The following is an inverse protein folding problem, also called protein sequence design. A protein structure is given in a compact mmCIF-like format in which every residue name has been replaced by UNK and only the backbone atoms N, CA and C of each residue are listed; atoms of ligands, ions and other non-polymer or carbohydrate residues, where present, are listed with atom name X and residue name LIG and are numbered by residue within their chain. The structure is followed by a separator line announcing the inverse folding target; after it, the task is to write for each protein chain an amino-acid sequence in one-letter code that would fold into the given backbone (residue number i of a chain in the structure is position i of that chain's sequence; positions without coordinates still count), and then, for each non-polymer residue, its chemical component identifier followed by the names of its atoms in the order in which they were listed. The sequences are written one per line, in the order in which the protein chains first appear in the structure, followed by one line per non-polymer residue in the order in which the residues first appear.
data_IF_445490910037
#
_entry.id   IF_445490910037
#
_cell.length_a   1.000
_cell.length_b   1.000
_cell.length_c   1.000
_cell.angle_alpha   90.00
_cell.angle_beta   90.00
_cell.angle_gamma   90.00
#
_symmetry.space_group_name_H-M   'P 1'
#
loop_
_entity.id
_entity.type
_entity.pdbx_description
1 polymer ?
#
# COMPACT_ATOMS: atom_id res chain seq x y z
N UNK A 1 -7.71 -0.06 -12.99
CA UNK A 1 -5.93 1.08 -13.88
C UNK A 1 -5.32 -0.68 -14.40
N UNK A 2 -5.51 -0.77 -15.60
CA UNK A 2 -4.81 -1.91 -16.50
C UNK A 2 -3.25 -1.48 -16.20
N UNK A 3 -2.68 -2.13 -15.41
CA UNK A 3 -0.77 -1.33 -15.42
C UNK A 3 0.15 -2.36 -16.49
N UNK A 4 1.33 -1.33 -16.53
CA UNK A 4 1.74 -1.32 -18.09
C UNK A 4 2.07 -2.67 -18.06
N UNK A 5 2.43 -3.70 -16.97
CA UNK A 5 2.90 -5.07 -17.02
C UNK A 5 1.79 -5.79 -17.58
N UNK A 6 0.20 -5.55 -17.14
CA UNK A 6 -0.18 -6.83 -17.45
C UNK A 6 -0.64 -6.29 -19.19
N UNK A 7 -0.14 -5.10 -19.54
CA UNK A 7 -0.40 -5.24 -20.71
C UNK A 7 0.73 -5.80 -21.93
N UNK A 8 1.74 -5.82 -21.11
CA UNK A 8 3.18 -6.38 -22.19
C UNK A 8 3.13 -7.90 -21.28
N UNK A 9 2.12 -8.47 -20.27
CA UNK A 9 1.88 -9.61 -20.47
C UNK A 9 1.09 -10.48 -21.04
N UNK A 10 -0.43 -9.41 -21.63
CA UNK A 10 -0.86 -10.15 -22.26
C UNK A 10 -0.57 -9.91 -24.15
N UNK A 11 0.51 -8.74 -24.06
CA UNK A 11 1.48 -8.61 -25.44
C UNK A 11 1.97 -10.34 -25.91
N UNK A 12 2.95 -10.74 -24.38
CA UNK A 12 3.54 -11.62 -24.64
C UNK A 12 2.78 -13.07 -25.10
N UNK A 13 1.99 -13.46 -24.18
CA UNK A 13 1.04 -14.27 -24.20
C UNK A 13 0.60 -14.50 -25.86
N UNK A 14 0.18 -13.39 -26.25
CA UNK A 14 -0.33 -13.57 -27.94
C UNK A 14 1.16 -13.83 -28.91
N UNK A 15 2.17 -13.19 -28.83
CA UNK A 15 2.56 -13.09 -30.04
C UNK A 15 3.91 -13.73 -29.46
N UNK A 16 3.72 -14.19 -28.34
CA UNK A 16 5.39 -15.45 -28.39
C UNK A 16 4.51 -17.24 -29.50
N UNK A 17 3.44 -17.28 -28.79
CA UNK A 17 2.70 -18.39 -29.51
C UNK A 17 2.45 -18.20 -31.14
N UNK A 18 1.72 -17.41 -31.80
CA UNK A 18 1.87 -16.90 -32.70
C UNK A 18 3.04 -17.10 -33.73
N UNK A 19 4.23 -16.15 -33.23
CA UNK A 19 5.72 -16.31 -33.74
C UNK A 19 5.92 -17.98 -33.86
N UNK A 20 5.81 -18.55 -32.78
CA UNK A 20 6.31 -20.17 -32.41
C UNK A 20 5.52 -20.74 -33.72
N UNK A 21 4.27 -20.62 -33.62
CA UNK A 21 3.33 -21.44 -34.15
C UNK A 21 3.46 -21.07 -35.82
N UNK A 22 3.74 -19.90 -36.13
CA UNK A 22 4.13 -19.87 -37.75
C UNK A 22 5.59 -20.58 -37.77
N UNK A 23 6.56 -20.21 -37.76
CA UNK A 23 8.10 -21.10 -37.72
C UNK A 23 8.09 -22.23 -37.49
N UNK A 24 7.26 -22.92 -36.35
CA UNK A 24 7.38 -24.27 -36.73
C UNK A 24 6.38 -24.79 -37.99
N UNK A 25 5.28 -23.94 -38.70
CA UNK A 25 4.26 -24.49 -39.23
C UNK A 25 5.39 -24.23 -40.63
N UNK A 26 6.18 -23.32 -40.99
CA UNK A 26 6.89 -22.93 -41.96
C UNK A 26 7.64 -24.33 -42.20
N UNK A 27 8.13 -25.38 -41.04
CA UNK A 27 9.10 -26.25 -41.34
C UNK A 27 8.76 -27.68 -41.24
N UNK A 28 7.36 -28.00 -40.81
CA UNK A 28 7.12 -28.98 -40.36
C UNK A 28 5.46 -28.87 -40.90
N UNK A 29 4.79 -28.09 -41.34
CA UNK A 29 3.34 -28.19 -41.57
C UNK A 29 3.01 -27.23 -40.99
N UNK A 30 1.40 -27.23 -41.59
CA UNK A 30 0.24 -26.77 -40.27
C UNK A 30 -0.36 -27.05 -38.90
N UNK A 31 -0.42 -28.35 -39.20
CA UNK A 31 -0.56 -29.06 -37.70
C UNK A 31 0.40 -28.99 -36.56
N UNK A 32 1.40 -29.42 -36.98
CA UNK A 32 2.64 -29.00 -35.52
C UNK A 32 3.37 -27.60 -35.80
N UNK A 33 2.55 -26.73 -36.82
CA UNK A 33 2.46 -25.40 -35.85
C UNK A 33 1.60 -24.78 -35.12
N UNK A 34 0.03 -25.70 -35.33
CA UNK A 34 -0.91 -25.52 -34.39
C UNK A 34 -0.55 -26.48 -33.00
N UNK A 35 0.03 -27.18 -32.77
CA UNK A 35 0.35 -27.74 -31.68
C UNK A 35 1.02 -27.13 -31.16
N UNK A 36 2.43 -26.56 -31.31
CA UNK A 36 3.74 -26.01 -31.04
C UNK A 36 3.08 -24.35 -30.38
N UNK A 37 2.00 -24.25 -31.07
CA UNK A 37 1.40 -22.74 -30.34
C UNK A 37 0.82 -22.94 -29.38
N UNK A 38 -0.66 -23.97 -29.83
CA UNK A 38 -1.22 -24.34 -28.02
C UNK A 38 -0.17 -24.54 -26.96
N UNK A 39 0.99 -25.34 -27.09
CA UNK A 39 1.68 -25.46 -26.11
C UNK A 39 2.95 -24.52 -25.40
N UNK A 40 2.85 -23.77 -26.47
CA UNK A 40 3.55 -22.26 -25.96
C UNK A 40 2.37 -21.26 -25.11
N UNK A 41 1.43 -21.32 -25.57
CA UNK A 41 0.20 -20.81 -24.91
C UNK A 41 0.31 -21.35 -23.01
N UNK A 42 0.02 -22.45 -23.26
CA UNK A 42 -0.25 -22.90 -21.98
C UNK A 42 0.95 -23.17 -21.11
N UNK A 43 2.32 -23.22 -21.65
CA UNK A 43 3.61 -22.59 -20.87
C UNK A 43 3.48 -21.62 -20.57
N UNK A 44 3.59 -20.06 -21.60
CA UNK A 44 3.18 -18.86 -21.19
C UNK A 44 2.01 -18.38 -19.66
N UNK A 45 1.09 -19.21 -19.76
CA UNK A 45 0.06 -18.76 -19.32
C UNK A 45 0.58 -19.34 -17.75
N UNK A 46 1.01 -20.43 -17.70
CA UNK A 46 1.65 -21.44 -16.65
C UNK A 46 2.65 -20.18 -15.72
N UNK A 47 3.85 -19.94 -16.50
CA UNK A 47 4.76 -18.92 -16.31
C UNK A 47 4.42 -17.66 -15.66
N UNK A 48 3.01 -16.77 -16.20
CA UNK A 48 2.58 -15.83 -16.03
C UNK A 48 1.54 -15.55 -14.51
N UNK A 49 1.23 -16.98 -14.19
CA UNK A 49 0.72 -17.30 -13.50
C UNK A 49 1.69 -18.08 -12.17
N UNK A 50 3.11 -18.25 -12.37
CA UNK A 50 4.06 -18.77 -11.42
C UNK A 50 4.71 -17.17 -10.56
N UNK A 51 4.79 -16.22 -11.56
CA UNK A 51 5.03 -14.97 -11.36
C UNK A 51 4.58 -13.92 -10.77
N UNK A 52 3.32 -14.06 -10.72
CA UNK A 52 1.97 -13.39 -10.17
C UNK A 52 2.23 -14.04 -8.74
N UNK A 53 2.17 -14.92 -8.80
CA UNK A 53 2.20 -16.09 -7.39
C UNK A 53 3.36 -15.20 -6.72
N UNK A 54 4.61 -15.65 -7.41
CA UNK A 54 5.77 -14.83 -6.30
C UNK A 54 5.42 -13.46 -6.17
N UNK A 55 5.12 -12.62 -6.94
CA UNK A 55 4.69 -11.12 -6.41
C UNK A 55 4.00 -10.89 -5.22
N UNK A 56 2.93 -11.72 -5.17
CA UNK A 56 1.59 -11.55 -4.31
C UNK A 56 2.44 -12.10 -3.02
N UNK A 57 3.48 -13.33 -2.99
CA UNK A 57 3.85 -13.39 -1.52
C UNK A 57 4.74 -12.29 -1.14
N UNK A 58 5.38 -12.20 -2.38
CA UNK A 58 6.79 -10.86 -2.04
C UNK A 58 5.68 -9.69 -1.25
N UNK A 59 4.37 -9.33 -1.76
CA UNK A 59 3.85 -8.05 -1.42
C UNK A 59 2.82 -8.10 -0.11
N UNK A 60 2.80 -9.42 0.31
CA UNK A 60 2.42 -10.43 1.44
C UNK A 60 3.67 -10.16 2.26
N UNK A 61 4.36 -10.74 2.28
CA UNK A 61 5.95 -10.78 2.82
C UNK A 61 6.49 -9.44 3.96
N UNK A 62 6.36 -8.46 2.50
CA UNK A 62 6.38 -7.02 3.26
C UNK A 62 5.30 -6.13 3.97
N UNK A 63 3.99 -6.73 3.80
CA UNK A 63 3.10 -6.10 4.54
C UNK A 63 2.91 -6.63 5.70
N UNK A 64 3.56 -8.31 5.99
CA UNK A 64 3.95 -8.48 7.38
C UNK A 64 4.61 -7.94 8.10
N UNK A 65 6.39 -7.58 7.09
CA UNK A 65 6.98 -7.18 7.91
C UNK A 65 6.48 -5.38 8.17
N UNK A 66 5.94 -4.66 7.60
CA UNK A 66 5.39 -3.60 7.94
C UNK A 66 4.54 -3.63 9.01
N UNK A 67 3.39 -4.78 8.95
CA UNK A 67 2.51 -4.84 10.27
C UNK A 67 3.09 -5.10 11.65
N UNK A 68 4.28 -5.95 11.54
CA UNK A 68 4.81 -5.99 12.85
C UNK A 68 6.11 -5.37 12.85
N UNK A 69 6.17 -4.42 12.22
CA UNK A 69 7.41 -3.07 12.78
C UNK A 69 6.58 -1.93 13.27
N UNK A 70 4.88 -1.68 12.22
CA UNK A 70 4.60 -0.40 12.40
C UNK A 70 3.14 -1.04 12.97
N UNK A 71 3.49 -1.58 14.51
CA UNK A 71 2.17 -2.02 15.67
C UNK A 71 1.80 -1.07 16.50
N UNK A 72 2.43 0.16 16.81
CA UNK A 72 2.13 0.41 18.03
C UNK A 72 1.21 2.36 17.79
N UNK A 73 -0.03 2.53 18.71
CA UNK A 73 -0.92 3.66 18.45
C UNK A 73 0.03 4.27 20.04
N UNK A 74 -0.11 5.77 19.07
CA UNK A 74 0.28 6.72 20.61
C UNK A 74 -0.43 7.76 20.87
N UNK A 75 0.02 8.36 21.72
CA UNK A 75 -0.73 9.48 22.50
C UNK A 75 0.40 10.60 22.32
N UNK A 76 -0.02 11.65 21.95
CA UNK A 76 0.57 13.05 21.55
C UNK A 76 0.86 13.60 23.04
N UNK A 77 1.92 13.74 23.66
CA UNK A 77 2.29 14.49 24.97
C UNK A 77 2.62 16.23 24.50
N UNK A 78 3.30 16.29 23.22
CA UNK A 78 3.57 17.61 22.90
C UNK A 78 4.00 17.95 21.28
N UNK A 79 3.42 19.04 20.87
CA UNK A 79 3.27 19.11 19.12
C UNK A 79 4.73 18.64 18.80
N UNK A 80 4.89 18.44 17.81
CA UNK A 80 5.66 17.87 17.40
C UNK A 80 6.79 19.25 16.81
N UNK A 81 8.43 19.17 17.25
CA UNK A 81 8.98 20.33 17.22
C UNK A 81 9.53 21.00 15.91
N UNK A 82 9.88 20.05 14.66
CA UNK A 82 10.07 20.26 13.46
C UNK A 82 8.58 20.09 12.66
N UNK A 83 8.56 21.36 12.37
CA UNK A 83 7.66 21.66 11.43
C UNK A 83 7.85 20.86 9.85
N UNK A 84 8.77 20.94 9.18
CA UNK A 84 8.96 20.24 8.30
C UNK A 84 8.93 19.08 8.15
N UNK A 85 8.82 18.24 9.23
CA UNK A 85 7.69 17.15 8.95
C UNK A 85 6.69 16.67 9.38
N UNK A 86 5.86 17.77 9.98
CA UNK A 86 4.30 17.70 10.13
C UNK A 86 3.59 18.15 8.27
N UNK A 87 2.30 17.41 7.95
CA UNK A 87 1.85 17.57 6.64
C UNK A 87 0.46 17.14 7.51
N UNK A 88 -0.41 18.56 7.23
CA UNK A 88 -1.70 18.35 7.81
C UNK A 88 -2.46 18.91 6.49
N UNK A 89 -4.38 18.56 7.09
CA UNK A 89 -5.39 18.85 6.27
C UNK A 89 -5.33 20.50 6.83
N UNK A 90 -5.78 21.68 6.38
CA UNK A 90 -6.09 22.59 6.48
C UNK A 90 -8.00 22.48 8.20
N UNK A 91 -6.62 22.78 8.99
CA UNK A 91 -8.04 23.04 10.41
C UNK A 91 -7.74 22.02 10.98
N UNK A 92 -6.50 21.09 10.85
CA UNK A 92 -6.25 20.11 11.48
C UNK A 92 -4.97 20.09 12.19
N UNK A 93 -4.94 21.17 13.26
CA UNK A 93 -3.87 20.95 14.28
C UNK A 93 -3.24 19.97 15.12
N UNK A 94 -2.31 19.25 15.55
CA UNK A 94 -2.16 18.61 16.08
C UNK A 94 -2.27 19.02 17.42
N UNK A 95 -2.95 18.02 18.24
CA UNK A 95 -3.06 18.95 19.86
C UNK A 95 -2.67 18.06 20.82
N UNK A 96 -2.16 18.35 22.00
CA UNK A 96 -1.59 17.23 22.74
C UNK A 96 -3.08 16.40 23.60
N UNK A 97 -2.81 15.10 23.60
CA UNK A 97 -3.83 14.34 23.98
C UNK A 97 -4.80 13.83 22.69
N UNK A 98 -4.13 13.77 21.51
CA UNK A 98 -4.65 13.32 19.98
C UNK A 98 -3.92 11.73 19.88
N UNK A 99 -4.27 10.83 19.09
CA UNK A 99 -3.99 10.01 19.10
C UNK A 99 -3.59 9.77 17.71
N UNK A 100 -2.43 9.22 17.84
CA UNK A 100 -1.26 8.84 15.91
C UNK A 100 -1.22 7.39 16.08
N UNK A 101 -1.33 6.43 14.96
CA UNK A 101 -1.04 5.76 15.23
C UNK A 101 0.11 5.25 14.09
N UNK A 102 1.34 4.65 14.25
CA UNK A 102 2.34 4.61 13.89
C UNK A 102 2.21 4.06 12.24
N UNK A 103 3.52 4.67 11.57
CA UNK A 103 3.43 4.53 10.12
C UNK A 103 4.89 3.97 9.44
N UNK A 104 4.83 3.60 8.34
CA UNK A 104 6.31 3.71 7.55
C UNK A 104 6.76 5.45 7.82
N UNK A 105 8.05 5.67 7.55
CA UNK A 105 8.35 6.92 7.80
C UNK A 105 9.01 7.35 6.37
N UNK A 106 9.01 8.86 6.29
CA UNK A 106 9.17 8.66 4.82
C UNK A 106 11.03 8.76 4.67
N UNK A 107 11.51 8.49 3.43
CA UNK A 107 13.33 7.79 3.15
C UNK A 107 14.07 9.06 3.86
N UNK A 108 14.93 8.73 4.41
CA UNK A 108 15.93 9.17 4.99
C UNK A 108 15.32 10.33 6.61
N UNK A 109 14.60 9.76 7.20
CA UNK A 109 13.78 10.32 8.31
C UNK A 109 14.37 9.84 9.53
N UNK A 110 15.35 9.78 9.73
CA UNK A 110 16.53 9.69 11.01
C UNK A 110 15.49 8.40 12.02
N UNK A 111 15.42 8.87 13.47
CA UNK A 111 14.82 8.02 14.72
C UNK A 111 13.91 9.28 15.00
N UNK A 112 13.00 9.27 14.31
CA UNK A 112 11.82 9.98 14.66
C UNK A 112 10.71 8.86 14.39
N UNK A 113 9.61 8.88 15.42
CA UNK A 113 8.35 8.17 15.13
C UNK A 113 7.53 8.76 14.56
N UNK A 114 7.31 8.04 13.42
CA UNK A 114 6.19 8.53 12.15
C UNK A 114 4.64 8.41 12.55
N UNK A 115 3.72 9.44 13.00
CA UNK A 115 2.89 8.57 13.63
C UNK A 115 1.09 9.60 12.15
N UNK A 116 0.00 8.96 12.28
CA UNK A 116 -1.20 9.45 11.12
C UNK A 116 -2.02 9.47 12.12
N UNK A 117 -2.96 10.77 12.20
CA UNK A 117 -3.73 11.29 13.02
C UNK A 117 -5.16 10.83 12.01
N UNK A 118 -6.08 10.19 12.74
CA UNK A 118 -7.11 9.73 11.94
C UNK A 118 -8.47 10.64 12.39
N UNK A 119 -9.11 10.76 11.41
CA UNK A 119 -10.52 11.08 11.56
C UNK A 119 -11.66 9.63 12.11
N UNK A 120 -12.94 9.99 12.53
CA UNK A 120 -14.24 8.82 12.68
C UNK A 120 -14.59 8.13 11.47
N UNK A 121 -13.78 8.30 10.36
CA UNK A 121 -13.88 7.69 8.85
C UNK A 121 -12.92 6.99 9.12
N UNK A 122 -11.91 7.24 9.41
CA UNK A 122 -10.69 6.62 9.18
C UNK A 122 -9.61 7.13 8.07
N UNK A 123 -10.25 8.53 8.02
CA UNK A 123 -8.79 9.29 6.80
C UNK A 123 -8.22 10.01 7.86
N UNK A 124 -6.95 10.18 7.25
CA UNK A 124 -5.70 11.14 7.73
C UNK A 124 -5.73 12.20 7.65
N UNK A 125 -5.89 12.57 8.79
CA UNK A 125 -5.72 14.20 9.13
C UNK A 125 -4.98 14.56 9.03
N UNK A 126 -3.51 14.47 9.56
CA UNK A 126 -2.42 14.75 9.63
C UNK A 126 -1.58 13.78 9.64
N UNK A 127 -0.24 13.90 9.22
CA UNK A 127 0.76 12.80 9.48
C UNK A 127 2.23 13.86 9.86
N UNK A 128 2.50 13.48 10.82
CA UNK A 128 3.65 14.07 11.53
C UNK A 128 5.11 12.84 12.11
N UNK A 129 6.22 13.80 12.35
CA UNK A 129 7.45 12.62 13.03
C UNK A 129 7.51 13.24 14.30
N UNK A 130 7.81 12.75 15.05
CA UNK A 130 7.68 12.50 16.73
C UNK A 130 9.07 12.26 17.17
N UNK A 131 9.54 12.65 18.50
CA UNK A 131 10.56 11.97 19.23
C UNK A 131 10.03 11.28 19.98
N UNK A 132 10.50 10.18 20.85
CA UNK A 132 10.15 9.17 21.81
C UNK A 132 9.18 9.90 22.94
N UNK A 133 10.14 11.39 23.10
CA UNK A 133 9.44 11.78 24.60
C UNK A 133 8.26 12.98 24.26
N UNK A 134 7.80 13.26 23.01
CA UNK A 134 7.15 13.86 22.59
C UNK A 134 5.32 13.08 22.90
N UNK A 135 5.76 11.41 22.56
CA UNK A 135 4.97 10.56 22.53
C UNK A 135 4.70 9.53 23.61
N UNK A 136 3.27 8.79 24.01
CA UNK A 136 3.30 8.18 24.86
C UNK A 136 2.67 6.71 23.97
N UNK A 137 3.43 5.40 24.44
CA UNK A 137 2.88 4.43 23.77
C UNK A 137 1.81 4.02 24.41
N UNK A 138 0.47 3.40 23.83
CA UNK A 138 -0.44 3.61 24.31
C UNK A 138 -0.75 2.05 24.46
N UNK A 139 -0.71 1.12 23.05
CA UNK A 139 -1.28 -0.24 23.05
C UNK A 139 -1.10 -0.74 21.54
N UNK A 140 -1.09 -1.62 20.88
CA UNK A 140 -0.90 -1.92 19.49
C UNK A 140 -2.25 -1.71 19.11
N UNK A 141 -1.98 -1.81 17.72
CA UNK A 141 -3.15 -1.46 16.68
C UNK A 141 -4.37 -2.68 16.37
N UNK A 142 -5.17 -2.80 16.69
CA UNK A 142 -6.06 -3.40 16.10
C UNK A 142 -6.44 -4.49 15.13
N UNK A 143 -6.11 -3.29 14.01
CA UNK A 143 -5.53 -3.98 12.85
C UNK A 143 -4.46 -2.92 11.97
N UNK A 144 -3.74 -3.64 11.43
CA UNK A 144 -2.69 -2.78 10.40
C UNK A 144 -3.62 -1.85 9.28
N UNK A 145 -2.95 -1.26 9.03
CA UNK A 145 -3.39 0.20 8.06
C UNK A 145 -2.81 -0.46 6.52
N UNK A 146 -1.91 -1.61 6.27
CA UNK A 146 -1.98 -2.25 5.13
C UNK A 146 -2.77 -3.60 4.72
N UNK A 147 -3.49 -3.57 5.75
CA UNK A 147 -4.04 -5.22 5.17
C UNK A 147 -5.77 -4.17 5.43
N UNK A 148 -5.93 -3.24 5.10
CA UNK A 148 -7.28 -2.42 5.09
C UNK A 148 -7.43 -3.11 3.21
N UNK A 149 -8.70 -3.23 2.85
CA UNK A 149 -8.97 -3.69 1.97
C UNK A 149 -10.38 -2.64 1.72
N UNK A 150 -11.22 -2.89 0.20
CA UNK A 150 -12.63 -2.12 -0.03
C UNK A 150 -13.47 -2.43 0.90
N UNK A 151 -13.66 -3.27 1.45
CA UNK A 151 -14.75 -3.85 2.62
C UNK A 151 -14.38 -2.96 3.91
N UNK A 152 -13.27 -2.61 4.55
CA UNK A 152 -13.42 -1.80 5.29
C UNK A 152 -13.69 0.20 5.34
N UNK A 153 -13.85 0.47 4.08
CA UNK A 153 -14.07 1.47 3.76
C UNK A 153 -15.95 1.80 3.39
N UNK A 154 -16.45 0.60 2.80
CA UNK A 154 -17.32 0.54 3.11
C UNK A 154 -18.65 0.53 4.64
N UNK A 155 -17.96 -0.25 5.48
CA UNK A 155 -18.40 0.06 6.59
C UNK A 155 -17.24 0.25 7.87
N UNK A 156 -16.47 0.87 8.24
CA UNK A 156 -15.19 1.43 9.23
C UNK A 156 -15.91 0.87 10.70
N UNK A 157 -15.09 0.20 11.47
CA UNK A 157 -15.51 0.02 12.68
C UNK A 157 -15.28 1.57 13.42
N UNK A 158 -16.05 1.47 14.50
CA UNK A 158 -15.57 2.18 15.23
C UNK A 158 -14.20 2.66 15.39
N UNK A 159 -13.85 3.99 16.07
CA UNK A 159 -12.18 4.01 15.94
C UNK A 159 -12.36 3.85 17.77
N UNK A 160 -11.84 3.01 17.88
CA UNK A 160 -11.51 2.70 19.49
C UNK A 160 -10.95 3.61 20.23
N UNK A 161 -10.54 4.58 19.79
CA UNK A 161 -10.06 6.00 20.68
C UNK A 161 -10.68 7.19 20.44
N UNK A 162 -11.10 7.91 21.31
CA UNK A 162 -11.81 9.27 21.10
C UNK A 162 -11.00 9.92 20.28
N UNK A 163 -11.66 9.81 18.80
CA UNK A 163 -11.18 11.05 18.29
C UNK A 163 -12.35 11.75 17.74
N UNK A 164 -11.89 13.41 17.89
CA UNK A 164 -12.25 14.34 17.74
C UNK A 164 -12.94 14.47 16.70
N UNK A 165 -14.66 14.52 16.43
CA UNK A 165 -15.33 15.14 15.49
C UNK A 165 -14.70 16.48 15.07
N UNK A 166 -14.04 16.59 13.37
CA UNK A 166 -13.99 17.70 13.24
C UNK A 166 -14.71 17.97 11.99
N UNK A 167 -15.03 18.80 11.15
CA UNK A 167 -15.47 19.59 10.05
C UNK A 167 -14.84 19.37 8.90
N UNK A 168 -13.61 19.01 8.84
CA UNK A 168 -12.29 19.32 8.26
C UNK A 168 -12.03 18.76 6.81
N UNK A 169 -11.65 18.89 5.85
CA UNK A 169 -11.02 18.14 4.98
C UNK A 169 -10.14 17.30 5.28
N UNK A 170 -9.86 16.20 4.92
CA UNK A 170 -9.50 14.62 4.85
C UNK A 170 -8.00 15.07 4.23
N UNK A 171 -6.83 14.49 4.83
CA UNK A 171 -5.89 14.33 3.30
C UNK A 171 -5.75 12.94 2.36
N UNK A 172 -7.17 12.26 2.77
CA UNK A 172 -7.27 11.03 2.06
C UNK A 172 -7.09 9.66 2.51
N UNK A 173 -7.51 8.40 2.60
CA UNK A 173 -7.22 7.64 2.80
C UNK A 173 -5.64 7.42 3.35
N UNK A 174 -5.27 6.67 4.13
CA UNK A 174 -3.86 6.31 4.89
C UNK A 174 -2.94 5.35 3.49
N UNK A 175 -1.55 5.76 3.80
CA UNK A 175 -0.90 4.96 2.42
C UNK A 175 -1.20 3.59 2.21
N UNK A 176 -1.95 3.22 1.58
CA UNK A 176 -2.20 1.79 1.10
C UNK A 176 -1.33 1.18 0.43
N UNK A 177 -0.36 2.53 -0.17
CA UNK A 177 0.88 2.06 -1.36
C UNK A 177 1.76 2.29 -0.73
N UNK A 178 3.14 1.82 -0.30
CA UNK A 178 4.12 2.42 -0.24
C UNK A 178 5.25 2.72 -1.26
N UNK A 179 4.81 3.73 -2.12
CA UNK A 179 5.33 4.78 -3.05
C UNK A 179 5.77 5.56 -3.36
N UNK A 180 4.86 6.51 -2.77
CA UNK A 180 4.19 7.89 -3.05
C UNK A 180 3.72 8.19 -1.49
N UNK A 181 4.74 8.74 -0.85
CA UNK A 181 4.27 9.58 0.52
C UNK A 181 2.98 10.72 -0.05
N UNK A 182 2.01 11.43 1.25
CA UNK A 182 0.93 12.45 0.26
C UNK A 182 1.81 13.56 -0.24
N UNK A 183 1.49 13.22 -1.80
CA UNK A 183 2.23 14.69 -2.80
C UNK A 183 1.13 15.71 -2.03
N UNK A 184 2.24 17.05 -1.93
CA UNK A 184 1.90 18.32 -1.31
C UNK A 184 0.63 18.52 -2.58
N UNK A 185 -0.49 18.68 -1.86
CA UNK A 185 -1.31 19.45 -2.68
C UNK A 185 -0.83 20.85 -2.39
#
# INVERSE_FOLDING_TARGET
MVSFFDVLALALMICVPVLLGRLVANYFGVWWGVGSGTLSTVLCATLLTLLYRAKRRRQESKRRGLREKYRGIYRVLSVPSEAKNVIKAPGNEIIVGDYGWESEPPKNKGDLVFLQGLDENWRVVWYAGFSAQQIEYIGPKPRSQYDWDSSWFKAPPRCPFAIRSRKTTSMGLPNIWGSNGPRRL
#
